data_IF_873188634312
#
_entry.id   IF_873188634312
#
_cell.length_a   1.000
_cell.length_b   1.000
_cell.length_c   1.000
_cell.angle_alpha   90.00
_cell.angle_beta   90.00
_cell.angle_gamma   90.00
#
_symmetry.space_group_name_H-M   'P 1'
#
loop_
_entity.id
_entity.type
_entity.pdbx_description
1 polymer ?
#
# COMPACT_ATOMS: atom_id res chain seq x y z
N UNK A 1 30.74 2.11 89.78
CA UNK A 1 31.48 2.22 88.83
C UNK A 1 32.27 1.49 87.15
N UNK A 2 31.91 1.57 86.40
CA UNK A 2 31.95 1.65 84.96
C UNK A 2 33.09 0.13 85.09
N UNK A 3 32.24 -0.85 83.98
CA UNK A 3 33.69 -1.64 83.23
C UNK A 3 33.20 -1.48 81.54
N UNK A 4 34.06 -1.40 80.92
CA UNK A 4 34.28 -0.94 79.60
C UNK A 4 34.06 -2.36 78.90
N UNK A 5 33.42 -3.12 78.05
CA UNK A 5 33.34 -3.88 77.19
C UNK A 5 33.44 -3.37 75.80
N UNK A 6 34.84 -3.92 75.10
CA UNK A 6 35.53 -3.85 73.81
C UNK A 6 34.52 -4.53 72.97
N UNK A 7 33.49 -3.78 71.77
CA UNK A 7 33.46 -4.23 70.72
C UNK A 7 34.11 -4.41 69.34
N UNK A 8 34.21 -5.97 69.40
CA UNK A 8 35.23 -5.66 68.02
C UNK A 8 34.57 -5.58 66.92
N UNK A 9 35.38 -5.15 66.02
CA UNK A 9 35.08 -5.11 64.42
C UNK A 9 35.40 -6.72 63.46
N UNK A 10 34.42 -6.83 62.88
CA UNK A 10 34.58 -7.69 61.81
C UNK A 10 33.81 -7.17 60.57
N UNK A 11 34.37 -7.03 59.04
CA UNK A 11 33.44 -6.76 58.43
C UNK A 11 33.01 -7.65 57.35
N UNK A 12 32.46 -7.07 56.13
CA UNK A 12 31.87 -8.36 55.22
C UNK A 12 31.02 -9.34 55.46
N UNK A 13 30.03 -9.77 55.04
CA UNK A 13 29.40 -9.90 53.51
C UNK A 13 27.75 -9.61 53.70
N UNK A 14 27.57 -8.34 53.11
CA UNK A 14 26.24 -8.13 52.59
C UNK A 14 26.24 -8.78 51.09
N UNK A 15 25.28 -10.14 50.70
CA UNK A 15 25.08 -10.26 49.27
C UNK A 15 24.00 -9.05 48.88
N UNK A 16 24.60 -8.17 48.13
CA UNK A 16 23.99 -7.45 47.33
C UNK A 16 23.72 -8.68 46.07
N UNK A 17 21.92 -8.72 46.14
CA UNK A 17 21.68 -9.20 45.17
C UNK A 17 21.65 -7.69 44.42
N UNK A 18 22.82 -8.09 43.45
CA UNK A 18 22.80 -7.46 42.32
C UNK A 18 21.74 -7.95 41.54
N UNK A 19 20.74 -7.35 41.54
CA UNK A 19 19.34 -7.41 40.54
C UNK A 19 20.62 -6.76 39.21
N UNK A 20 21.06 -7.58 38.83
CA UNK A 20 21.76 -7.45 37.18
C UNK A 20 20.49 -6.87 36.35
N UNK A 21 20.45 -5.79 36.29
CA UNK A 21 20.05 -4.76 34.64
C UNK A 21 20.20 -6.20 34.03
N UNK A 22 18.85 -6.97 33.64
CA UNK A 22 18.60 -7.45 32.63
C UNK A 22 19.10 -6.61 31.22
N UNK A 23 20.32 -6.62 30.62
CA UNK A 23 20.05 -6.48 29.04
C UNK A 23 18.70 -7.22 28.77
N UNK A 24 17.37 -5.82 27.95
CA UNK A 24 16.83 -6.77 27.12
C UNK A 24 15.42 -6.90 27.38
N UNK A 25 14.41 -5.56 28.25
CA UNK A 25 13.29 -5.16 28.40
C UNK A 25 13.08 -3.97 27.30
N UNK A 26 13.00 -4.07 26.05
CA UNK A 26 12.35 -3.64 24.79
C UNK A 26 10.91 -3.77 24.37
N UNK A 27 10.11 -2.78 24.79
CA UNK A 27 8.74 -2.92 24.16
C UNK A 27 8.69 -2.63 22.94
N UNK A 28 8.51 -3.91 22.67
CA UNK A 28 8.14 -3.84 20.44
C UNK A 28 6.48 -3.05 20.54
N UNK A 29 6.74 -2.06 19.72
CA UNK A 29 5.85 -1.24 19.46
C UNK A 29 5.11 -1.58 18.09
N UNK A 30 3.99 -1.23 17.67
CA UNK A 30 3.09 -1.28 16.38
C UNK A 30 3.80 -0.24 15.97
N UNK A 31 3.87 0.58 14.62
CA UNK A 31 4.15 1.46 14.10
C UNK A 31 3.70 1.39 12.37
N UNK A 32 3.25 2.55 12.04
CA UNK A 32 3.00 2.99 10.30
C UNK A 32 3.25 3.98 10.34
N UNK A 33 4.11 4.27 9.07
CA UNK A 33 4.75 4.91 8.41
C UNK A 33 3.93 5.97 7.29
N UNK A 34 3.74 7.33 7.23
CA UNK A 34 3.15 7.63 6.27
C UNK A 34 3.64 8.46 5.70
N UNK A 35 4.13 9.07 4.52
CA UNK A 35 3.41 8.20 2.97
C UNK A 35 4.14 6.81 3.22
N UNK A 36 3.99 5.33 3.12
CA UNK A 36 4.34 4.44 2.48
C UNK A 36 4.98 4.48 1.17
N UNK A 37 5.56 5.03 0.56
CA UNK A 37 6.25 5.84 -0.60
C UNK A 37 6.82 6.96 -0.52
N UNK A 38 8.19 7.03 -0.56
CA UNK A 38 8.98 8.23 -0.62
C UNK A 38 9.96 8.45 -2.22
N UNK A 39 9.29 9.17 -3.09
CA UNK A 39 10.14 9.43 -4.11
C UNK A 39 11.60 10.64 -3.64
N UNK A 40 12.51 9.70 -3.75
CA UNK A 40 13.99 10.65 -3.34
C UNK A 40 14.10 12.01 -4.83
N UNK A 41 14.09 12.85 -4.04
CA UNK A 41 14.50 13.98 -4.99
C UNK A 41 13.25 14.85 -5.03
N UNK A 42 12.20 14.59 -4.67
CA UNK A 42 10.99 15.05 -4.76
C UNK A 42 10.64 15.67 -3.48
N UNK A 43 11.10 16.32 -2.91
CA UNK A 43 10.60 16.93 -1.57
C UNK A 43 9.51 17.98 -1.56
N UNK A 44 7.95 17.57 -1.40
CA UNK A 44 7.06 18.70 -1.35
C UNK A 44 6.81 19.65 -0.61
N UNK A 45 7.73 19.21 0.74
CA UNK A 45 7.77 19.94 2.04
C UNK A 45 6.70 19.52 3.02
N UNK A 46 6.19 17.55 2.63
CA UNK A 46 5.71 17.12 3.37
C UNK A 46 6.39 16.52 4.59
N UNK A 47 5.39 15.94 5.13
CA UNK A 47 6.03 15.48 6.71
C UNK A 47 5.68 13.75 6.94
N UNK A 48 7.02 12.93 7.45
CA UNK A 48 7.16 11.80 7.63
C UNK A 48 6.19 11.57 8.47
N UNK A 49 5.22 11.38 8.50
CA UNK A 49 4.31 10.99 10.08
C UNK A 49 4.47 9.23 10.23
N UNK A 50 5.28 8.75 11.32
CA UNK A 50 4.83 7.83 12.30
C UNK A 50 3.75 7.32 13.26
N UNK A 51 2.97 6.95 12.90
CA UNK A 51 2.05 6.58 14.06
C UNK A 51 2.22 5.13 14.81
N UNK A 52 2.02 5.26 16.14
CA UNK A 52 2.15 4.10 16.92
C UNK A 52 1.06 4.15 18.10
N UNK A 53 1.07 2.07 19.21
CA UNK A 53 0.34 2.16 19.36
C UNK A 53 0.42 2.41 21.05
N UNK A 54 2.02 2.41 21.13
CA UNK A 54 2.24 3.59 22.51
C UNK A 54 1.45 4.45 23.03
N UNK A 55 1.57 5.01 24.41
CA UNK A 55 0.40 5.79 24.63
C UNK A 55 2.00 7.01 25.44
N UNK A 56 1.58 8.34 24.29
CA UNK A 56 2.01 9.29 24.18
C UNK A 56 2.46 9.68 25.55
N UNK A 57 1.65 9.59 26.94
CA UNK A 57 1.89 10.08 28.34
C UNK A 57 2.86 9.47 29.08
N UNK A 58 3.47 7.83 28.27
CA UNK A 58 4.49 6.95 28.87
C UNK A 58 6.02 7.41 28.13
N UNK A 59 5.62 8.09 27.03
CA UNK A 59 7.18 8.33 26.32
C UNK A 59 7.98 9.49 26.98
N UNK A 60 9.33 9.45 26.81
CA UNK A 60 10.41 10.18 26.95
C UNK A 60 10.65 11.03 25.69
N UNK A 61 9.84 11.75 25.67
CA UNK A 61 9.33 12.54 24.21
C UNK A 61 11.36 12.90 23.70
N UNK A 62 11.55 13.77 24.68
CA UNK A 62 13.82 14.05 24.12
C UNK A 62 14.32 12.82 23.40
N UNK A 63 13.87 11.95 23.91
CA UNK A 63 14.75 10.42 23.47
C UNK A 63 13.89 9.79 21.93
N UNK A 64 12.48 10.41 21.50
CA UNK A 64 11.96 9.29 20.15
C UNK A 64 12.96 9.71 18.58
N UNK A 65 13.54 8.62 18.29
CA UNK A 65 14.69 9.07 17.08
C UNK A 65 13.64 8.02 16.01
N UNK A 66 13.86 8.20 14.99
CA UNK A 66 13.73 7.24 13.45
C UNK A 66 14.46 6.70 13.19
N UNK A 67 15.01 5.92 12.97
CA UNK A 67 16.63 5.44 12.32
C UNK A 67 17.70 6.50 13.00
N UNK A 68 17.97 7.20 14.35
CA UNK A 68 18.80 8.17 14.62
C UNK A 68 18.51 9.47 14.30
N UNK A 69 17.06 10.02 13.23
CA UNK A 69 16.31 10.95 13.25
C UNK A 69 15.73 11.63 14.37
N UNK A 70 15.78 12.88 14.93
CA UNK A 70 14.95 13.47 15.96
C UNK A 70 13.89 14.02 15.23
N UNK A 71 12.32 13.76 15.74
CA UNK A 71 11.52 14.47 15.25
C UNK A 71 11.42 15.98 15.65
N UNK A 72 10.97 16.33 14.55
CA UNK A 72 10.40 18.31 14.92
C UNK A 72 9.09 18.41 15.55
N UNK A 73 8.08 17.10 15.34
CA UNK A 73 7.21 17.19 16.47
C UNK A 73 6.71 15.91 16.72
N UNK A 74 6.50 15.98 18.14
CA UNK A 74 5.53 14.73 18.90
C UNK A 74 4.68 15.40 19.24
N UNK A 75 3.15 14.42 19.05
CA UNK A 75 1.91 14.60 19.72
C UNK A 75 1.25 13.38 20.00
N UNK A 76 0.13 13.60 21.37
CA UNK A 76 -0.94 12.34 20.90
C UNK A 76 -1.95 12.43 19.97
N UNK A 77 -2.23 11.55 19.53
CA UNK A 77 -3.29 11.42 18.90
C UNK A 77 -4.85 11.47 19.10
N UNK A 78 -5.74 11.02 18.70
CA UNK A 78 -7.40 11.01 19.01
C UNK A 78 -7.50 9.88 20.21
N UNK A 79 -6.42 8.83 20.20
CA UNK A 79 -7.04 7.62 21.16
C UNK A 79 -5.68 7.80 22.17
N UNK A 80 -4.76 9.10 22.30
CA UNK A 80 -3.93 9.13 23.36
C UNK A 80 -2.24 8.93 22.97
N UNK A 81 -2.43 8.25 21.14
CA UNK A 81 -1.33 7.06 21.70
C UNK A 81 0.13 8.12 20.58
N UNK A 82 0.95 8.05 20.94
CA UNK A 82 2.50 8.69 20.10
C UNK A 82 1.98 8.90 19.00
N UNK A 83 2.45 10.37 18.35
CA UNK A 83 2.21 10.18 16.49
C UNK A 83 3.83 11.45 16.27
N UNK A 84 5.10 10.50 15.56
CA UNK A 84 6.10 11.20 15.28
C UNK A 84 6.19 12.09 13.73
N UNK A 85 6.26 13.55 13.93
CA UNK A 85 6.66 13.84 12.53
C UNK A 85 8.23 14.23 12.33
N UNK A 86 8.71 13.98 11.01
CA UNK A 86 9.99 13.67 10.77
C UNK A 86 10.24 14.61 9.49
N UNK A 87 10.88 15.71 8.74
CA UNK A 87 10.93 16.18 7.64
C UNK A 87 11.08 15.48 6.63
N UNK A 88 10.64 15.65 5.42
CA UNK A 88 10.88 14.35 4.66
C UNK A 88 12.33 14.43 3.82
N UNK A 89 13.11 15.68 3.60
CA UNK A 89 14.38 15.75 3.32
C UNK A 89 15.52 15.14 4.49
N UNK A 90 15.00 15.19 5.28
CA UNK A 90 16.24 14.57 6.26
C UNK A 90 15.94 13.33 5.92
N UNK A 91 14.86 12.24 6.17
CA UNK A 91 13.99 11.36 6.46
C UNK A 91 15.21 10.59 4.49
N UNK A 92 15.06 11.00 3.52
CA UNK A 92 15.40 11.02 2.50
C UNK A 92 16.86 10.99 2.20
N UNK A 93 17.51 11.53 3.03
CA UNK A 93 19.32 11.43 2.96
C UNK A 93 19.58 10.40 3.96
N UNK A 94 19.12 9.80 4.33
CA UNK A 94 19.28 8.33 4.80
C UNK A 94 18.54 7.29 4.18
N UNK A 95 17.84 7.27 3.34
CA UNK A 95 17.28 6.24 2.08
C UNK A 95 17.83 5.93 0.88
N UNK A 96 17.70 4.71 0.42
CA UNK A 96 18.53 4.16 -0.86
C UNK A 96 17.13 3.46 -2.02
N UNK A 97 16.83 3.93 -3.11
CA UNK A 97 15.89 3.23 -3.78
C UNK A 97 15.52 2.01 -3.28
N UNK A 98 14.62 1.02 -3.12
CA UNK A 98 14.09 -0.05 -2.86
C UNK A 98 13.18 0.34 -1.80
N UNK A 99 13.15 -1.08 -1.37
CA UNK A 99 12.32 -1.50 0.24
C UNK A 99 13.46 -0.71 1.55
N UNK A 100 13.09 0.45 2.16
CA UNK A 100 13.71 0.36 3.33
C UNK A 100 12.61 0.63 4.85
N UNK A 101 13.76 -0.22 5.66
CA UNK A 101 13.29 -0.80 7.00
C UNK A 101 13.58 0.70 7.36
N UNK A 102 12.56 1.25 8.39
CA UNK A 102 12.91 2.34 9.44
C UNK A 102 12.16 2.01 10.80
N UNK A 103 13.18 2.46 11.70
CA UNK A 103 13.10 1.95 12.86
C UNK A 103 12.75 3.39 13.83
N UNK A 104 11.59 3.00 14.89
CA UNK A 104 11.33 3.75 15.45
C UNK A 104 11.64 3.73 17.15
N UNK A 105 12.69 4.26 17.94
CA UNK A 105 12.97 3.89 18.82
C UNK A 105 13.07 5.38 20.23
N UNK A 106 12.77 4.79 21.39
CA UNK A 106 13.28 5.72 22.22
C UNK A 106 12.94 5.13 23.54
N UNK A 107 12.94 5.77 24.28
CA UNK A 107 12.54 5.40 26.21
C UNK A 107 11.22 6.17 26.68
N UNK A 108 10.79 5.05 27.11
CA UNK A 108 9.37 5.61 28.05
C UNK A 108 9.93 6.21 29.70
N UNK A 109 9.49 7.11 30.58
CA UNK A 109 9.11 8.05 31.62
C UNK A 109 9.91 6.98 32.55
N UNK A 110 9.67 6.03 32.71
CA UNK A 110 10.27 4.76 33.46
C UNK A 110 11.61 4.15 33.39
N UNK A 111 12.26 4.56 31.70
CA UNK A 111 13.36 4.16 31.86
C UNK A 111 13.79 2.92 30.60
N UNK A 112 12.55 2.85 30.24
CA UNK A 112 12.30 1.16 29.53
C UNK A 112 12.79 1.23 28.13
N UNK A 113 13.17 1.03 27.09
CA UNK A 113 13.14 0.95 25.88
C UNK A 113 12.02 0.89 24.97
N UNK A 114 11.59 1.08 23.68
CA UNK A 114 11.08 0.77 22.90
C UNK A 114 11.20 0.94 21.36
N UNK A 115 10.68 -0.11 21.04
CA UNK A 115 10.77 -0.46 19.41
C UNK A 115 9.92 -0.46 18.67
N UNK A 116 9.47 -0.14 17.38
CA UNK A 116 9.07 -0.64 16.45
C UNK A 116 9.68 0.02 15.28
N UNK A 117 9.58 -1.09 13.92
CA UNK A 117 9.81 -0.49 12.72
C UNK A 117 8.94 -1.21 11.70
N UNK A 118 8.34 -0.14 10.49
CA UNK A 118 7.80 -0.24 9.54
C UNK A 118 9.26 -0.20 8.15
N UNK A 119 8.10 -0.50 6.91
CA UNK A 119 9.06 -0.83 5.62
C UNK A 119 8.06 0.43 4.71
N UNK A 120 8.86 1.61 4.30
CA UNK A 120 8.60 2.03 3.32
C UNK A 120 9.30 1.92 1.65
N UNK A 121 8.32 1.71 0.85
CA UNK A 121 8.73 1.82 -0.70
C UNK A 121 9.71 3.33 -0.85
N UNK A 122 10.78 3.14 -1.26
CA UNK A 122 11.99 4.09 -1.99
C UNK A 122 12.11 4.15 -3.13
N UNK A 123 11.44 4.67 -4.23
CA UNK A 123 11.43 5.68 -5.68
C UNK A 123 12.88 6.10 -5.86
N UNK A 124 13.20 5.80 -6.59
CA UNK A 124 14.56 6.72 -7.27
C UNK A 124 14.05 8.18 -8.10
N UNK A 125 15.04 8.87 -8.08
CA UNK A 125 14.44 10.29 -8.20
C UNK A 125 14.01 10.22 -9.99
N UNK A 126 13.17 10.79 -10.09
CA UNK A 126 13.18 10.49 -11.90
C UNK A 126 13.88 11.57 -13.01
N UNK A 127 14.95 11.48 -13.09
CA UNK A 127 15.84 12.29 -13.64
C UNK A 127 15.05 13.41 -14.99
N UNK A 128 15.41 14.79 -14.95
CA UNK A 128 14.39 15.32 -15.32
C UNK A 128 14.17 15.40 -16.78
N UNK A 129 13.14 15.03 -17.83
CA UNK A 129 13.03 14.75 -19.21
C UNK A 129 14.02 16.05 -19.79
N UNK A 130 15.45 15.53 -20.87
CA UNK A 130 15.85 15.62 -21.41
C UNK A 130 15.19 16.29 -22.89
N UNK A 131 15.34 17.53 -23.21
CA UNK A 131 14.17 17.76 -24.13
C UNK A 131 15.10 17.26 -25.79
N UNK A 132 14.12 16.48 -26.33
CA UNK A 132 14.97 16.24 -27.55
C UNK A 132 15.02 17.36 -28.69
N UNK A 133 16.07 17.45 -28.91
CA UNK A 133 16.58 18.74 -30.00
C UNK A 133 17.64 17.50 -30.84
N UNK A 134 17.32 17.14 -31.91
CA UNK A 134 18.29 16.70 -32.92
C UNK A 134 19.41 17.43 -33.46
N UNK A 135 20.32 17.41 -33.21
CA UNK A 135 21.39 17.01 -34.45
C UNK A 135 22.19 16.12 -34.41
N UNK A 136 22.63 15.25 -35.71
CA UNK A 136 23.81 14.08 -36.17
C UNK A 136 25.04 15.37 -36.33
N UNK A 137 26.17 14.64 -36.03
CA UNK A 137 27.40 15.01 -36.76
C UNK A 137 28.11 13.79 -36.00
N UNK A 138 28.95 13.04 -37.40
CA UNK A 138 29.88 11.99 -37.24
C UNK A 138 31.06 12.16 -36.38
N UNK A 139 31.63 11.00 -35.89
CA UNK A 139 32.94 10.99 -35.65
C UNK A 139 33.15 9.84 -34.41
N UNK A 140 33.71 8.91 -34.42
CA UNK A 140 34.13 7.98 -32.95
C UNK A 140 35.65 7.92 -33.01
N UNK A 141 36.90 7.76 -32.31
CA UNK A 141 35.97 7.29 -30.85
C UNK A 141 37.16 7.43 -29.90
N UNK A 142 36.15 7.91 -28.56
CA UNK A 142 37.09 7.73 -27.46
C UNK A 142 36.17 6.61 -26.23
N UNK A 143 36.79 5.49 -25.59
CA UNK A 143 36.39 4.86 -24.81
C UNK A 143 35.51 5.55 -23.09
N UNK A 144 34.56 6.12 -23.45
CA UNK A 144 33.49 6.36 -22.38
C UNK A 144 33.25 4.96 -22.13
N UNK A 145 33.42 4.08 -21.23
CA UNK A 145 32.50 2.93 -20.26
C UNK A 145 31.04 3.56 -20.32
N UNK A 146 30.25 3.67 -21.49
CA UNK A 146 29.12 3.86 -21.49
C UNK A 146 27.87 2.81 -20.11
N UNK A 147 28.05 3.24 -19.28
CA UNK A 147 26.53 3.00 -18.55
C UNK A 147 25.38 2.64 -19.47
N UNK A 148 24.84 1.57 -19.78
CA UNK A 148 23.55 1.00 -20.67
C UNK A 148 22.78 1.61 -19.90
N UNK A 149 22.57 2.78 -20.71
CA UNK A 149 20.59 3.39 -20.06
C UNK A 149 19.96 2.40 -20.79
N UNK A 150 19.39 1.63 -19.77
CA UNK A 150 18.34 0.80 -20.65
C UNK A 150 16.85 2.16 -21.14
N UNK A 151 17.00 1.56 -22.68
CA UNK A 151 15.48 2.29 -22.60
C UNK A 151 14.48 1.93 -22.00
N UNK A 152 13.57 3.11 -21.40
CA UNK A 152 12.03 2.56 -21.08
C UNK A 152 11.78 1.92 -22.42
N UNK A 153 10.90 0.47 -21.85
CA UNK A 153 10.58 -0.35 -22.59
C UNK A 153 9.65 -0.02 -23.47
N UNK A 154 9.26 0.15 -24.85
CA UNK A 154 8.52 0.60 -25.42
C UNK A 154 7.06 -0.26 -25.13
N UNK A 155 6.05 0.14 -24.77
CA UNK A 155 5.09 -0.19 -24.58
C UNK A 155 4.49 -0.54 -25.81
N UNK A 156 3.96 -1.73 -25.71
CA UNK A 156 2.86 -2.66 -27.14
C UNK A 156 1.72 -1.86 -27.19
N UNK A 157 1.09 -1.95 -27.73
CA UNK A 157 -0.64 -1.68 -28.27
C UNK A 157 -0.93 -2.15 -27.06
N UNK A 158 -1.14 -3.44 -26.94
CA UNK A 158 -2.12 -4.41 -26.31
C UNK A 158 -1.89 -3.59 -24.39
N UNK A 159 -0.68 -3.66 -24.12
CA UNK A 159 -0.50 -2.90 -22.91
C UNK A 159 -0.86 -1.42 -22.47
N UNK A 160 -0.97 -0.65 -23.86
CA UNK A 160 -1.46 0.74 -24.12
C UNK A 160 -3.06 0.71 -23.35
N UNK A 161 -3.58 -0.22 -24.35
CA UNK A 161 -5.35 -0.53 -24.38
C UNK A 161 -5.84 -1.06 -22.81
N UNK A 162 -4.85 -2.57 -22.06
CA UNK A 162 -5.01 -2.35 -20.70
C UNK A 162 -4.68 -1.26 -19.76
N UNK A 163 -3.62 -0.20 -19.45
CA UNK A 163 -3.53 0.74 -19.12
C UNK A 163 -4.94 1.79 -19.29
N UNK A 164 -4.93 2.12 -20.11
CA UNK A 164 -6.05 3.10 -20.13
C UNK A 164 -7.76 2.26 -20.51
N UNK A 165 -7.80 1.14 -20.40
CA UNK A 165 -8.51 0.67 -19.37
C UNK A 165 -8.65 0.30 -17.71
N UNK A 166 -7.94 -0.31 -17.17
CA UNK A 166 -7.69 -0.19 -16.01
C UNK A 166 -7.92 1.45 -15.52
N UNK A 167 -7.47 2.54 -16.54
CA UNK A 167 -7.22 3.87 -15.81
C UNK A 167 -9.19 3.92 -15.63
N UNK A 168 -10.11 3.69 -16.03
CA UNK A 168 -11.31 3.80 -16.11
C UNK A 168 -12.05 2.88 -14.94
N UNK A 169 -12.13 1.98 -15.22
CA UNK A 169 -12.01 0.99 -14.48
C UNK A 169 -12.03 1.02 -12.90
N UNK A 170 -10.85 1.67 -12.15
CA UNK A 170 -10.30 1.84 -11.07
C UNK A 170 -11.39 3.18 -11.12
N UNK A 171 -11.42 4.15 -11.97
CA UNK A 171 -12.49 5.41 -11.55
C UNK A 171 -13.68 4.40 -11.53
N UNK A 172 -14.46 3.55 -12.35
CA UNK A 172 -16.45 3.21 -11.95
C UNK A 172 -15.96 2.52 -10.21
N UNK A 173 -15.09 1.94 -10.31
CA UNK A 173 -14.81 1.48 -8.76
C UNK A 173 -15.17 2.83 -7.98
N UNK A 174 -14.36 3.88 -7.53
CA UNK A 174 -13.99 4.60 -6.82
C UNK A 174 -15.37 5.54 -6.78
N UNK A 175 -16.23 5.87 -8.34
CA UNK A 175 -17.06 6.62 -8.35
C UNK A 175 -18.64 6.08 -7.53
N UNK A 176 -18.33 4.72 -8.08
CA UNK A 176 -19.45 3.95 -7.17
C UNK A 176 -19.55 3.69 -6.04
N UNK A 177 -18.50 3.86 -5.33
CA UNK A 177 -18.04 3.88 -3.81
C UNK A 177 -18.60 5.00 -3.20
N UNK A 178 -18.22 6.11 -3.61
CA UNK A 178 -18.35 7.44 -3.17
C UNK A 178 -19.86 7.31 -3.35
N UNK A 179 -20.68 7.24 -4.25
CA UNK A 179 -22.35 7.64 -4.27
C UNK A 179 -22.60 6.37 -3.66
N UNK A 180 -21.74 5.26 -3.11
CA UNK A 180 -22.48 4.19 -2.11
C UNK A 180 -22.23 4.86 -0.62
N UNK A 181 -21.47 5.47 -0.30
CA UNK A 181 -21.35 6.16 0.58
C UNK A 181 -22.13 7.44 0.87
N UNK A 182 -22.25 8.43 0.01
CA UNK A 182 -22.83 9.22 0.10
C UNK A 182 -24.42 8.53 0.60
N UNK A 183 -24.67 7.45 -0.11
CA UNK A 183 -26.07 7.08 0.33
C UNK A 183 -26.09 6.71 1.96
N UNK A 184 -25.77 5.29 2.01
CA UNK A 184 -25.32 4.65 3.12
C UNK A 184 -24.59 5.04 4.91
N UNK A 185 -23.39 5.83 4.31
CA UNK A 185 -22.63 6.37 4.77
C UNK A 185 -21.98 5.43 5.77
N UNK A 186 -21.55 3.99 5.04
CA UNK A 186 -20.95 3.06 5.51
C UNK A 186 -19.71 3.34 5.29
N UNK A 187 -18.90 3.08 6.21
CA UNK A 187 -17.39 3.46 6.58
C UNK A 187 -16.10 2.58 5.10
N UNK A 188 -16.74 1.38 4.75
CA UNK A 188 -15.96 0.71 3.82
C UNK A 188 -16.09 1.47 3.18
N UNK A 189 -17.43 1.92 2.48
CA UNK A 189 -17.02 2.93 0.76
C UNK A 189 -16.13 3.77 1.07
N UNK A 190 -15.99 4.69 1.67
CA UNK A 190 -15.23 6.11 2.15
C UNK A 190 -13.44 5.55 2.12
N UNK A 191 -13.64 4.18 2.68
CA UNK A 191 -11.89 3.99 2.90
C UNK A 191 -11.26 3.20 1.63
N UNK A 192 -12.59 2.48 1.08
CA UNK A 192 -11.98 1.91 0.25
C UNK A 192 -12.22 2.62 -1.46
N UNK A 193 -13.06 3.73 -1.65
CA UNK A 193 -12.74 4.48 -2.35
C UNK A 193 -11.78 5.81 -2.44
N UNK A 194 -10.94 5.94 -1.31
CA UNK A 194 -10.14 6.48 -1.18
C UNK A 194 -8.65 5.59 -1.69
N UNK A 195 -8.76 3.89 -1.54
CA UNK A 195 -7.76 3.37 -2.22
C UNK A 195 -8.16 3.63 -3.65
N UNK A 196 -9.32 2.84 -3.94
CA UNK A 196 -9.53 3.16 -5.65
C UNK A 196 -8.90 4.64 -6.98
N UNK A 197 -8.78 5.70 -5.53
CA UNK A 197 -7.82 6.57 -6.37
C UNK A 197 -6.74 6.53 -5.51
N UNK A 198 -6.13 5.68 -5.55
CA UNK A 198 -4.58 6.03 -5.30
C UNK A 198 -4.23 4.83 -5.95
N UNK A 199 -4.97 3.49 -6.90
CA UNK A 199 -5.60 3.28 -7.77
C UNK A 199 -5.00 3.74 -9.25
N UNK A 200 -6.23 4.64 -9.62
CA UNK A 200 -6.27 5.16 -10.72
C UNK A 200 -5.17 6.28 -10.54
N UNK A 201 -4.52 6.66 -9.47
CA UNK A 201 -3.20 7.68 -9.47
C UNK A 201 -2.49 6.87 -10.09
N UNK A 202 -1.67 5.56 -9.34
CA UNK A 202 -0.85 4.65 -10.06
C UNK A 202 -1.10 4.11 -11.37
N UNK A 203 -2.14 4.09 -12.09
CA UNK A 203 -2.40 4.02 -13.06
C UNK A 203 -1.95 5.34 -14.22
N UNK A 204 -2.37 6.61 -14.03
CA UNK A 204 -2.10 7.90 -14.31
C UNK A 204 -0.91 8.03 -14.37
N UNK A 205 0.20 7.44 -13.57
CA UNK A 205 1.63 7.46 -13.32
C UNK A 205 2.01 6.95 -14.32
N UNK A 206 1.53 6.15 -14.83
CA UNK A 206 2.02 4.82 -16.28
C UNK A 206 1.43 5.60 -17.25
N UNK A 207 0.19 6.34 -17.43
CA UNK A 207 -0.11 7.09 -18.45
C UNK A 207 0.74 8.39 -19.21
N UNK A 208 1.39 8.97 -18.04
CA UNK A 208 1.81 10.27 -17.53
C UNK A 208 3.14 9.97 -18.45
N UNK A 209 3.97 8.85 -17.55
CA UNK A 209 5.46 8.13 -17.97
C UNK A 209 5.92 8.17 -19.66
N UNK A 210 4.73 7.52 -20.30
CA UNK A 210 5.20 6.79 -21.37
C UNK A 210 3.86 7.62 -22.39
N UNK A 211 3.66 9.09 -22.08
CA UNK A 211 3.04 10.32 -22.45
C UNK A 211 1.66 9.34 -23.22
N UNK A 212 0.94 8.86 -22.33
CA UNK A 212 -0.20 8.26 -22.74
C UNK A 212 -1.63 9.18 -22.74
N UNK A 213 -2.24 9.42 -23.95
CA UNK A 213 -4.10 10.33 -23.55
C UNK A 213 -4.37 9.83 -22.43
N UNK A 214 -4.43 10.41 -21.31
CA UNK A 214 -5.95 9.70 -20.22
C UNK A 214 -7.22 9.92 -20.83
N UNK A 215 -7.77 8.75 -20.56
CA UNK A 215 -9.01 8.82 -21.20
C UNK A 215 -9.88 9.51 -20.11
N UNK A 216 -9.40 9.22 -19.16
CA UNK A 216 -10.67 10.57 -17.82
C UNK A 216 -10.32 11.95 -18.16
N UNK A 217 -10.88 12.37 -19.32
CA UNK A 217 -11.20 13.84 -19.57
C UNK A 217 -11.91 14.84 -18.64
N UNK A 218 -13.09 13.93 -17.71
CA UNK A 218 -13.50 14.73 -16.90
C UNK A 218 -13.70 13.86 -15.27
N UNK A 219 -13.29 14.12 -14.54
CA UNK A 219 -13.49 13.65 -13.41
C UNK A 219 -14.50 13.58 -12.54
N UNK A 220 -15.77 14.23 -13.00
CA UNK A 220 -17.01 14.10 -12.42
C UNK A 220 -17.49 12.99 -12.31
N UNK A 221 -17.88 12.57 -10.89
CA UNK A 221 -18.40 10.97 -10.79
C UNK A 221 -19.81 10.64 -11.92
N UNK A 222 -18.93 9.59 -12.20
CA UNK A 222 -20.40 9.02 -13.34
C UNK A 222 -20.13 9.42 -14.44
N UNK A 223 -18.89 10.05 -15.01
CA UNK A 223 -18.69 10.47 -16.62
C UNK A 223 -17.29 9.78 -16.99
N UNK A 224 -17.93 8.82 -18.00
CA UNK A 224 -17.00 8.17 -18.49
C UNK A 224 -16.52 8.49 -20.19
N UNK A 225 -15.58 8.13 -20.69
CA UNK A 225 -15.21 7.88 -22.44
C UNK A 225 -15.47 7.11 -22.98
N UNK A 226 -15.50 5.71 -21.74
CA UNK A 226 -16.02 4.54 -22.42
C UNK A 226 -17.47 4.42 -21.71
N UNK A 227 -18.18 4.19 -22.87
CA UNK A 227 -19.76 4.10 -22.88
C UNK A 227 -19.96 2.70 -21.92
N UNK A 228 -19.34 1.66 -21.76
CA UNK A 228 -19.61 0.16 -21.33
C UNK A 228 -19.22 0.65 -19.87
N UNK A 229 -18.53 1.39 -19.27
CA UNK A 229 -18.14 2.05 -17.76
C UNK A 229 -19.14 3.02 -17.60
N UNK A 230 -19.64 3.71 -18.11
CA UNK A 230 -20.66 5.08 -18.24
C UNK A 230 -22.26 4.10 -17.62
N UNK A 231 -22.78 2.81 -18.73
CA UNK A 231 -23.49 2.18 -18.49
C UNK A 231 -23.43 1.12 -17.24
N UNK A 232 -22.24 0.65 -16.97
CA UNK A 232 -22.03 -0.42 -15.59
C UNK A 232 -22.12 0.76 -14.37
N UNK A 233 -21.83 1.51 -14.50
CA UNK A 233 -22.14 2.73 -13.26
C UNK A 233 -23.51 3.32 -12.73
N UNK A 234 -24.38 3.38 -14.01
CA UNK A 234 -25.45 3.31 -13.94
C UNK A 234 -26.60 2.17 -13.41
N UNK A 235 -25.94 1.43 -13.84
CA UNK A 235 -26.82 -0.02 -12.94
C UNK A 235 -26.07 -0.07 -11.66
N UNK A 236 -24.85 -0.45 -11.55
CA UNK A 236 -24.56 -0.56 -10.13
C UNK A 236 -24.86 0.45 -9.42
N UNK A 237 -25.03 1.79 -9.39
CA UNK A 237 -25.68 2.79 -8.69
C UNK A 237 -27.03 2.52 -8.11
N UNK A 238 -27.74 2.36 -9.60
CA UNK A 238 -29.08 1.56 -9.50
C UNK A 238 -29.32 0.63 -8.38
N UNK A 239 -28.23 -0.46 -8.67
CA UNK A 239 -28.64 -1.66 -7.94
C UNK A 239 -28.22 -1.29 -6.27
N UNK A 240 -27.35 -1.18 -6.01
CA UNK A 240 -26.84 -0.70 -4.63
C UNK A 240 -27.59 0.19 -4.18
N UNK A 241 -28.42 1.17 -4.19
CA UNK A 241 -29.77 1.94 -3.87
C UNK A 241 -30.80 1.05 -3.25
N UNK A 242 -30.59 -0.26 -3.88
CA UNK A 242 -32.03 -0.96 -3.08
C UNK A 242 -31.94 -1.42 -2.06
N UNK A 243 -31.00 -1.62 -1.30
CA UNK A 243 -30.50 -1.75 0.21
C UNK A 243 -29.13 -1.53 0.65
N UNK A 244 -28.54 -1.27 1.76
CA UNK A 244 -27.27 -1.84 2.45
C UNK A 244 -26.85 -3.02 1.76
N UNK A 245 -27.53 -4.21 2.29
CA UNK A 245 -27.20 -5.40 1.22
C UNK A 245 -26.76 -5.92 -0.18
N UNK A 246 -27.60 -5.14 -0.79
CA UNK A 246 -27.78 -5.10 -2.72
C UNK A 246 -25.76 -3.83 -2.65
N UNK A 247 -25.81 -2.82 -2.23
CA UNK A 247 -24.94 -2.10 -1.95
C UNK A 247 -23.25 -2.50 -1.68
N UNK A 248 -23.04 -3.39 -0.70
CA UNK A 248 -22.77 -4.28 -0.52
C UNK A 248 -21.95 -5.55 -1.26
N UNK A 249 -22.97 -6.27 -2.03
CA UNK A 249 -23.13 -7.53 -2.93
C UNK A 249 -22.62 -6.25 -4.20
N UNK A 250 -22.96 -5.11 -4.65
CA UNK A 250 -22.23 -4.16 -5.70
C UNK A 250 -20.68 -3.90 -5.68
N UNK A 251 -20.16 -3.66 -3.80
CA UNK A 251 -19.12 -3.67 -3.99
C UNK A 251 -18.07 -5.10 -4.42
N UNK A 252 -18.84 -6.15 -3.93
CA UNK A 252 -18.01 -7.68 -4.31
C UNK A 252 -17.99 -7.81 -5.45
N UNK A 253 -19.09 -7.45 -6.41
CA UNK A 253 -19.42 -7.52 -7.64
C UNK A 253 -18.19 -6.85 -8.93
N UNK A 254 -17.75 -5.64 -8.35
CA UNK A 254 -16.57 -4.89 -8.59
C UNK A 254 -15.67 -4.87 -8.60
N UNK A 255 -15.33 -5.63 -7.72
CA UNK A 255 -13.51 -6.39 -7.02
C UNK A 255 -13.51 -7.76 -7.56
N UNK A 256 -14.84 -8.43 -7.51
CA UNK A 256 -14.66 -9.86 -8.43
C UNK A 256 -14.20 -9.52 -10.03
N UNK A 257 -14.89 -8.65 -10.45
CA UNK A 257 -14.47 -7.86 -11.97
C UNK A 257 -13.28 -7.39 -12.36
N UNK A 258 -12.84 -6.53 -11.39
CA UNK A 258 -11.46 -5.98 -11.48
C UNK A 258 -10.32 -6.75 -11.08
N UNK A 259 -10.31 -7.96 -9.96
CA UNK A 259 -8.99 -8.81 -10.23
C UNK A 259 -9.27 -9.99 -11.39
N UNK A 260 -10.48 -9.86 -12.07
CA UNK A 260 -10.37 -10.98 -13.41
C UNK A 260 -9.76 -9.74 -14.94
N UNK A 261 -10.03 -8.64 -14.35
CA UNK A 261 -9.70 -8.51 -15.68
C UNK A 261 -8.25 -7.83 -15.55
N UNK A 262 -7.57 -7.35 -14.32
CA UNK A 262 -6.18 -7.09 -13.91
C UNK A 262 -5.17 -8.63 -13.75
N UNK A 263 -5.74 -9.79 -14.11
CA UNK A 263 -5.63 -11.33 -13.72
C UNK A 263 -5.15 -11.94 -15.80
N UNK A 264 -6.23 -11.18 -16.33
CA UNK A 264 -6.19 -11.16 -17.91
C UNK A 264 -5.18 -10.62 -18.88
N UNK A 265 -5.14 -8.98 -18.06
CA UNK A 265 -4.11 -8.19 -18.46
C UNK A 265 -2.72 -8.97 -18.06
N UNK A 266 -2.03 -9.11 -16.76
CA UNK A 266 -1.27 -9.71 -16.23
C UNK A 266 -0.53 -10.79 -17.34
N UNK A 267 -1.56 -11.80 -17.99
CA UNK A 267 -1.41 -12.75 -18.77
C UNK A 267 -0.64 -11.93 -20.21
N UNK A 268 -0.83 -10.93 -20.78
CA UNK A 268 -0.95 -10.21 -21.86
C UNK A 268 0.24 -8.61 -21.90
N UNK A 269 0.72 -8.23 -20.83
CA UNK A 269 1.57 -7.23 -20.66
C UNK A 269 3.36 -8.18 -20.16
N UNK A 270 4.19 -7.62 -20.39
CA UNK A 270 5.93 -7.91 -20.46
C UNK A 270 6.16 -6.73 -19.71
N UNK A 271 6.22 -5.43 -19.72
CA UNK A 271 6.89 -4.57 -19.01
C UNK A 271 6.48 -4.88 -17.36
N UNK A 272 7.86 -4.99 -16.78
CA UNK A 272 8.11 -5.14 -15.70
C UNK A 272 7.58 -4.13 -14.51
N UNK A 273 7.54 -2.91 -15.22
CA UNK A 273 6.48 -1.62 -14.87
C UNK A 273 5.36 -1.96 -14.64
N UNK A 274 4.55 -2.05 -15.76
CA UNK A 274 3.08 -2.29 -15.94
C UNK A 274 2.95 -3.59 -15.00
N UNK A 275 3.61 -4.64 -15.15
CA UNK A 275 3.14 -5.46 -14.03
C UNK A 275 3.01 -5.66 -12.45
N UNK A 276 4.47 -4.69 -12.32
CA UNK A 276 4.59 -4.22 -10.45
C UNK A 276 2.96 -3.42 -10.40
N UNK A 277 2.66 -2.11 -10.98
CA UNK A 277 1.04 -1.97 -10.95
C UNK A 277 0.10 -2.99 -10.46
N UNK A 278 -0.39 -3.40 -11.87
CA UNK A 278 -1.27 -4.61 -12.21
C UNK A 278 -1.49 -5.72 -10.89
N UNK A 279 -0.31 -5.98 -10.91
CA UNK A 279 -0.13 -6.91 -9.19
C UNK A 279 -0.19 -6.29 -7.92
N UNK A 280 -0.24 -5.20 -7.73
CA UNK A 280 -0.57 -4.22 -6.34
C UNK A 280 -2.09 -3.53 -6.15
N UNK A 281 -2.32 -3.27 -7.56
CA UNK A 281 -3.81 -3.10 -8.04
C UNK A 281 -4.59 -4.20 -7.50
N UNK A 282 -4.10 -5.44 -7.95
CA UNK A 282 -5.21 -6.94 -7.94
C UNK A 282 -5.05 -7.72 -6.28
N UNK A 283 -3.23 -7.10 -5.81
CA UNK A 283 -3.59 -7.18 -4.33
C UNK A 283 -4.54 -6.66 -3.33
N UNK A 284 -4.52 -5.07 -4.16
CA UNK A 284 -5.75 -4.07 -3.39
C UNK A 284 -6.95 -4.62 -3.83
N UNK A 285 -7.57 -4.73 -4.30
CA UNK A 285 -8.90 -5.70 -4.99
C UNK A 285 -8.91 -7.00 -4.34
N UNK A 286 -8.01 -7.63 -3.74
CA UNK A 286 -8.47 -8.81 -3.06
C UNK A 286 -8.66 -8.43 -1.75
N UNK A 287 -8.20 -7.82 -1.35
CA UNK A 287 -8.65 -6.92 -0.01
C UNK A 287 -9.71 -6.62 0.58
N UNK A 288 -9.81 -5.62 -0.80
CA UNK A 288 -11.39 -5.00 -0.56
C UNK A 288 -12.76 -5.77 -0.86
N UNK A 289 -12.23 -7.36 -1.68
CA UNK A 289 -13.50 -7.94 -1.54
C UNK A 289 -13.41 -8.87 -0.11
N UNK A 290 -12.46 -8.98 0.09
CA UNK A 290 -12.54 -9.51 1.37
C UNK A 290 -13.56 -8.57 2.97
N UNK A 291 -13.35 -7.35 2.69
CA UNK A 291 -13.96 -6.67 3.10
C UNK A 291 -15.05 -6.45 3.35
N UNK A 292 -15.81 -6.16 1.80
CA UNK A 292 -17.17 -6.31 1.40
C UNK A 292 -17.99 -7.68 1.61
N UNK A 293 -16.90 -8.70 1.61
CA UNK A 293 -17.57 -10.01 2.12
C UNK A 293 -17.63 -10.06 3.26
N UNK A 294 -16.71 -10.13 4.19
CA UNK A 294 -17.01 -9.70 5.51
C UNK A 294 -17.89 -9.26 6.17
N UNK A 295 -18.24 -7.99 5.04
CA UNK A 295 -19.46 -7.18 6.04
C UNK A 295 -20.78 -7.77 5.68
N UNK A 296 -21.01 -8.35 4.10
CA UNK A 296 -22.36 -9.27 3.72
C UNK A 296 -22.63 -10.36 4.99
N UNK A 297 -21.51 -11.00 5.21
CA UNK A 297 -21.86 -11.94 6.29
C UNK A 297 -22.21 -11.39 7.65
N UNK A 298 -21.69 -10.82 7.96
CA UNK A 298 -21.90 -9.82 9.06
C UNK A 298 -23.58 -10.09 8.97
N UNK A 299 -24.30 -9.11 7.70
CA UNK A 299 -25.29 -9.25 7.78
C UNK A 299 -26.53 -10.30 7.26
N UNK A 300 -25.74 -11.52 7.29
CA UNK A 300 -26.27 -12.93 7.22
C UNK A 300 -26.65 -13.22 6.24
N UNK A 301 -25.81 -12.43 5.05
CA UNK A 301 -25.19 -12.71 3.37
C UNK A 301 -24.15 -13.42 2.86
N UNK A 302 -24.42 -13.60 2.04
CA UNK A 302 -22.74 -14.68 1.53
C UNK A 302 -23.15 -13.61 -0.36
N UNK A 303 -21.90 -14.01 -0.72
CA UNK A 303 -21.32 -13.86 -1.82
C UNK A 303 -21.39 -15.21 -2.92
N UNK A 304 -21.49 -14.63 -4.14
CA UNK A 304 -21.62 -15.56 -5.00
C UNK A 304 -20.52 -14.97 -6.13
N UNK A 305 -18.84 -15.74 -6.45
CA UNK A 305 -18.61 -14.86 -7.83
C UNK A 305 -19.25 -14.95 -9.08
N UNK A 306 -19.35 -13.94 -9.63
CA UNK A 306 -19.82 -14.10 -10.98
C UNK A 306 -18.84 -14.31 -12.04
N UNK A 307 -17.72 -13.40 -11.78
CA UNK A 307 -16.60 -14.01 -12.66
C UNK A 307 -15.14 -14.58 -12.62
N UNK A 308 -14.96 -14.60 -11.21
CA UNK A 308 -14.01 -15.71 -10.51
C UNK A 308 -14.90 -17.04 -10.36
N UNK A 309 -13.22 -17.67 -10.50
CA UNK A 309 -13.94 -19.05 -10.36
C UNK A 309 -14.35 -19.73 -8.45
N UNK A 310 -14.83 -20.47 -8.17
CA UNK A 310 -15.48 -20.81 -7.27
C UNK A 310 -13.98 -20.80 -6.43
N UNK A 311 -13.35 -21.16 -6.52
CA UNK A 311 -11.65 -22.00 -6.07
C UNK A 311 -10.85 -21.10 -5.84
N UNK A 312 -11.00 -20.36 -6.96
CA UNK A 312 -10.30 -19.11 -6.26
C UNK A 312 -10.78 -17.99 -5.49
N UNK A 313 -12.16 -17.35 -5.44
CA UNK A 313 -13.09 -17.11 -4.99
C UNK A 313 -12.42 -17.62 -3.50
N UNK A 314 -12.71 -18.65 -2.88
CA UNK A 314 -12.39 -19.67 -1.99
C UNK A 314 -10.72 -19.31 -1.46
N UNK A 315 -10.58 -19.32 -2.32
CA UNK A 315 -8.67 -19.10 -2.10
C UNK A 315 -8.22 -17.76 -1.31
N UNK A 316 -8.87 -16.86 -1.87
CA UNK A 316 -8.41 -15.23 -1.91
C UNK A 316 -9.59 -15.12 -0.33
N UNK A 317 -10.83 -15.21 0.04
CA UNK A 317 -11.70 -15.59 1.53
C UNK A 317 -10.44 -16.08 2.48
N UNK A 318 -11.11 -17.28 1.86
CA UNK A 318 -9.63 -17.79 3.25
C UNK A 318 -8.39 -17.62 3.37
N UNK A 319 -7.70 -17.04 2.70
CA UNK A 319 -6.34 -16.35 2.71
C UNK A 319 -6.19 -15.54 3.79
N UNK A 320 -5.45 -16.15 4.70
CA UNK A 320 -5.05 -15.07 5.74
C UNK A 320 -4.47 -13.64 5.22
N UNK A 321 -5.24 -12.28 5.77
CA UNK A 321 -4.90 -11.29 5.49
C UNK A 321 -3.03 -10.86 5.03
N UNK A 322 -2.56 -11.15 4.25
CA UNK A 322 -1.24 -11.34 3.64
C UNK A 322 -1.01 -10.82 2.10
N UNK A 323 0.08 -9.77 2.06
CA UNK A 323 0.64 -9.48 1.17
C UNK A 323 1.83 -10.43 0.56
N UNK A 324 2.64 -10.52 -0.48
CA UNK A 324 2.95 -12.00 -1.34
C UNK A 324 4.04 -12.52 -0.20
N UNK A 325 4.26 -12.42 0.90
CA UNK A 325 5.19 -12.80 1.86
C UNK A 325 5.01 -13.34 2.96
N UNK A 326 3.70 -14.13 3.17
CA UNK A 326 3.60 -15.04 4.22
C UNK A 326 4.22 -16.44 3.96
N UNK A 327 4.39 -17.81 4.59
CA UNK A 327 4.66 -18.86 4.31
C UNK A 327 4.24 -19.08 3.05
N UNK A 328 2.75 -18.70 2.95
CA UNK A 328 2.22 -20.01 2.00
C UNK A 328 1.89 -18.62 0.60
N UNK A 329 2.70 -17.27 0.72
CA UNK A 329 2.98 -16.22 -0.87
C UNK A 329 3.57 -16.98 -1.57
N UNK A 330 5.20 -17.87 -1.46
CA UNK A 330 5.44 -18.36 -2.83
C UNK A 330 4.42 -19.69 -3.30
N UNK A 331 3.73 -20.34 -2.39
CA UNK A 331 2.69 -21.17 -2.93
C UNK A 331 1.36 -20.75 -4.02
N UNK A 332 1.01 -19.65 -3.40
CA UNK A 332 -0.02 -18.60 -3.47
C UNK A 332 0.67 -18.17 -5.38
N UNK A 333 2.13 -17.34 -5.36
CA UNK A 333 2.56 -16.75 -6.45
C UNK A 333 2.90 -18.34 -7.51
N UNK A 334 3.10 -19.71 -7.21
CA UNK A 334 3.34 -20.93 -7.90
C UNK A 334 2.23 -21.31 -8.84
N UNK A 335 1.13 -21.05 -7.83
CA UNK A 335 -0.23 -21.66 -8.18
C UNK A 335 -1.15 -20.86 -9.18
N UNK A 336 -0.59 -19.11 -8.89
CA UNK A 336 -1.07 -18.00 -10.23
C UNK A 336 -0.20 -18.23 -11.45
N UNK A 337 0.93 -19.33 -11.24
CA UNK A 337 1.95 -19.55 -12.45
C UNK A 337 1.03 -20.25 -13.01
N UNK A 338 0.56 -21.45 -12.88
CA UNK A 338 0.06 -22.51 -12.88
C UNK A 338 -1.64 -22.08 -13.64
N UNK A 339 -1.96 -21.61 -12.92
CA UNK A 339 -3.67 -21.05 -13.32
C UNK A 339 -3.30 -20.32 -14.51
N UNK A 340 -2.72 -19.78 -14.67
CA UNK A 340 -2.08 -18.76 -15.55
C UNK A 340 -2.17 -19.30 -17.25
N UNK A 341 -2.45 -21.04 -17.07
CA UNK A 341 -2.61 -21.54 -18.30
C UNK A 341 -4.05 -22.65 -18.19
N UNK A 342 -4.59 -22.43 -17.57
CA UNK A 342 -6.21 -22.93 -17.73
C UNK A 342 -7.36 -21.67 -18.76
N UNK A 343 -7.79 -21.75 -19.18
CA UNK A 343 -8.71 -20.82 -19.97
C UNK A 343 -9.86 -20.58 -18.89
N UNK A 344 -9.56 -19.88 -18.37
CA UNK A 344 -11.05 -19.11 -17.28
C UNK A 344 -12.14 -18.62 -18.04
N UNK A 345 -13.34 -18.62 -17.69
CA UNK A 345 -14.25 -18.40 -18.74
C UNK A 345 -14.69 -17.14 -19.09
N UNK A 346 -13.96 -17.12 -20.32
CA UNK A 346 -13.30 -16.04 -21.28
C UNK A 346 -14.43 -15.72 -22.43
N UNK A 347 -15.78 -16.02 -21.93
CA UNK A 347 -16.69 -15.35 -22.94
C UNK A 347 -17.39 -14.24 -22.08
N UNK A 348 -17.66 -14.23 -20.64
CA UNK A 348 -19.07 -12.84 -20.10
C UNK A 348 -18.31 -11.68 -20.51
N UNK A 349 -16.85 -11.36 -19.64
CA UNK A 349 -16.04 -10.35 -20.02
C UNK A 349 -16.17 -9.81 -21.43
N UNK A 350 -15.77 -10.62 -22.09
CA UNK A 350 -15.59 -10.02 -23.78
C UNK A 350 -16.96 -9.95 -24.45
N UNK A 351 -18.05 -10.71 -23.64
CA UNK A 351 -19.51 -10.17 -24.26
C UNK A 351 -19.86 -8.92 -24.01
N UNK A 352 -19.20 -8.19 -22.72
CA UNK A 352 -19.80 -7.18 -22.09
C UNK A 352 -18.57 -6.04 -22.87
N UNK A 353 -17.46 -6.33 -22.78
CA UNK A 353 -16.56 -4.99 -23.82
C UNK A 353 -16.80 -4.97 -25.16
N UNK A 354 -17.50 -6.12 -26.03
CA UNK A 354 -17.89 -5.86 -27.32
C UNK A 354 -16.82 -6.14 -28.31
N UNK A 355 -15.75 -7.11 -27.82
CA UNK A 355 -15.04 -7.37 -28.61
C UNK A 355 -15.40 -8.87 -29.68
#
# INVERSE_FOLDING_TARGET
MIRRLLLLVTPFLAAAFVNGARADDTVYIDVQISPSNIVLGLDKGAAVTVHTDIAFSTVDRNTVALSGLAPYLTKADITGNLVAKFRQSEVEAILSPGVAALTLTGLTQDGLTFEGADSIRVIADPAPPVPNGLTFSNGQPAAVKTLRVMPAQTLTQVEVDHILFMREEEKLARDVYIAMYDLWGVRVFDNISRSEQNHMDAIKNLIDTYGLSDPVVDDTPGVFTNGVFGDLYAQLTTQGSGSLVDALGVGAYIEDLDIVDLRNALSEVDCQCVVQVFENLEAGSCNHLRAFVQLLTAQGETYTPEFLTQDDFDAIIDGAQGGPQGPNGQQFQQQRRQNRLQPMKRQRARDWYGN
#
